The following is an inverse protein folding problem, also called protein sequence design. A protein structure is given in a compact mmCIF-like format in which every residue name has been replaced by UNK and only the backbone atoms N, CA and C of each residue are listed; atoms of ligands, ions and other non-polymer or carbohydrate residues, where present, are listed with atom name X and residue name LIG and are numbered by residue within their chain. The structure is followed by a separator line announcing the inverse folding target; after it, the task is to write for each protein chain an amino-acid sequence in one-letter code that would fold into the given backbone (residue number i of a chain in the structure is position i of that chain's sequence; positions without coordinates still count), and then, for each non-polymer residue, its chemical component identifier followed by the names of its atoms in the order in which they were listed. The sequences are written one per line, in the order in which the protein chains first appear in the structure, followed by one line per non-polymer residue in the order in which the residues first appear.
data_IF_899476823844
#
_entry.id   IF_899476823844
#
_cell.length_a   1.000
_cell.length_b   1.000
_cell.length_c   1.000
_cell.angle_alpha   90.00
_cell.angle_beta   90.00
_cell.angle_gamma   90.00
#
_symmetry.space_group_name_H-M   'P 1'
#
loop_
_entity.id
_entity.type
_entity.pdbx_description
1 polymer ?
#
# COMPACT_ATOMS: atom_id res chain seq x y z
N UNK A 1 16.51 46.73 -14.80
CA UNK A 1 17.87 46.08 -13.97
C UNK A 1 17.22 45.48 -12.72
N UNK A 2 15.45 46.02 -12.31
CA UNK A 2 15.87 45.60 -11.09
C UNK A 2 15.30 43.69 -11.07
N UNK A 3 14.59 43.20 -12.32
CA UNK A 3 13.81 42.00 -13.11
C UNK A 3 14.93 41.11 -13.29
N UNK A 4 16.28 41.36 -13.57
CA UNK A 4 17.05 40.79 -13.07
C UNK A 4 17.82 40.37 -12.05
N UNK A 5 17.62 40.57 -10.98
CA UNK A 5 18.26 40.74 -9.71
C UNK A 5 16.64 39.34 -8.90
N UNK A 6 15.72 39.85 -9.50
CA UNK A 6 14.73 38.80 -8.40
C UNK A 6 14.67 37.53 -9.42
N UNK A 7 15.13 37.66 -10.75
CA UNK A 7 15.57 36.22 -11.34
C UNK A 7 16.43 35.56 -11.09
N UNK A 8 17.53 36.00 -10.48
CA UNK A 8 18.38 35.68 -9.52
C UNK A 8 18.60 34.98 -8.42
N UNK A 9 17.80 35.38 -7.75
CA UNK A 9 17.23 35.47 -6.20
C UNK A 9 16.01 33.93 -6.37
N UNK A 10 15.43 33.96 -7.05
CA UNK A 10 14.68 32.75 -7.47
C UNK A 10 14.97 31.48 -7.66
N UNK A 11 15.86 31.57 -8.65
CA UNK A 11 17.01 30.57 -9.07
C UNK A 11 18.12 29.79 -8.10
N UNK A 12 18.61 31.04 -7.18
CA UNK A 12 19.52 30.37 -6.30
C UNK A 12 18.44 29.86 -5.23
N UNK A 13 17.13 30.23 -4.38
CA UNK A 13 16.21 29.20 -3.88
C UNK A 13 15.79 28.39 -4.36
N UNK A 14 15.59 28.25 -5.51
CA UNK A 14 15.04 26.62 -6.10
C UNK A 14 16.82 25.73 -6.25
N UNK A 15 17.76 26.04 -6.16
CA UNK A 15 18.84 25.09 -6.11
C UNK A 15 19.33 24.83 -4.55
N UNK A 16 19.14 25.93 -3.82
CA UNK A 16 19.12 25.28 -2.26
C UNK A 16 17.82 24.26 -2.02
N UNK A 17 16.70 24.79 -2.22
CA UNK A 17 15.86 23.90 -2.08
C UNK A 17 15.92 22.62 -2.29
N UNK A 18 16.37 22.18 -3.72
CA UNK A 18 17.00 20.81 -4.08
C UNK A 18 17.94 20.22 -3.43
N UNK A 19 19.09 20.93 -3.20
CA UNK A 19 20.46 20.60 -2.23
C UNK A 19 19.94 20.02 -1.07
N UNK A 20 18.90 20.59 -0.54
CA UNK A 20 18.69 20.11 0.68
C UNK A 20 17.68 18.77 0.58
N UNK A 21 16.76 18.77 -0.17
CA UNK A 21 15.65 17.32 -1.04
C UNK A 21 16.88 15.99 -1.23
N UNK A 22 18.33 16.59 -2.10
CA UNK A 22 18.89 15.60 -2.31
C UNK A 22 20.21 15.02 -0.94
N UNK A 23 20.34 16.15 0.71
CA UNK A 23 20.55 15.36 1.72
C UNK A 23 19.77 14.66 2.63
N UNK A 24 18.42 14.89 2.47
CA UNK A 24 17.47 14.44 3.02
C UNK A 24 17.42 12.88 2.53
N UNK A 25 17.34 12.99 1.51
CA UNK A 25 17.48 11.39 0.46
C UNK A 25 19.09 10.96 1.12
N UNK A 26 19.81 11.26 1.16
CA UNK A 26 21.00 10.61 1.93
C UNK A 26 21.28 10.34 3.15
N UNK A 27 20.49 10.85 3.82
CA UNK A 27 20.00 10.83 5.12
C UNK A 27 19.37 9.60 5.67
N UNK A 28 18.32 9.27 4.77
CA UNK A 28 17.43 8.51 4.98
C UNK A 28 18.19 7.27 4.26
N UNK A 29 19.13 7.48 3.41
CA UNK A 29 19.34 6.39 2.50
C UNK A 29 20.55 5.69 3.16
N UNK A 30 21.00 5.90 4.52
CA UNK A 30 22.45 5.66 5.28
C UNK A 30 21.79 4.97 6.40
N UNK A 31 20.15 5.03 7.01
CA UNK A 31 19.89 4.13 7.64
C UNK A 31 19.31 3.10 7.45
N UNK A 32 19.02 2.53 6.36
CA UNK A 32 18.91 1.20 5.89
C UNK A 32 19.90 0.05 5.19
N UNK A 33 21.00 0.09 6.04
CA UNK A 33 22.38 -0.93 5.56
C UNK A 33 21.77 -2.24 6.38
N UNK A 34 20.96 -3.27 5.13
CA UNK A 34 20.90 -4.44 5.59
C UNK A 34 21.88 -5.29 6.68
N UNK A 35 21.30 -5.13 7.84
CA UNK A 35 21.84 -5.96 8.57
C UNK A 35 21.46 -7.57 7.95
N UNK A 36 22.35 -7.76 7.13
CA UNK A 36 22.20 -9.68 7.10
C UNK A 36 21.99 -10.81 8.09
N UNK A 37 20.97 -10.74 8.88
CA UNK A 37 21.05 -12.04 9.85
C UNK A 37 21.23 -13.15 9.25
N UNK A 38 22.21 -13.45 9.46
CA UNK A 38 22.17 -15.28 8.86
C UNK A 38 21.32 -15.99 9.60
N UNK A 39 19.78 -16.60 8.79
CA UNK A 39 19.15 -17.61 9.70
C UNK A 39 20.26 -18.60 10.06
N UNK A 40 20.14 -18.48 11.20
CA UNK A 40 20.48 -20.25 11.97
C UNK A 40 19.08 -20.99 12.46
N UNK A 41 18.81 -22.26 11.85
CA UNK A 41 17.99 -22.97 12.46
C UNK A 41 17.77 -23.03 14.39
N UNK A 42 16.87 -22.11 14.73
CA UNK A 42 17.35 -22.82 16.35
C UNK A 42 15.91 -23.86 16.20
N UNK A 43 16.55 -24.82 16.54
CA UNK A 43 15.83 -26.00 16.87
C UNK A 43 14.66 -25.32 18.00
N UNK A 44 13.43 -26.21 17.37
CA UNK A 44 12.44 -26.69 18.58
C UNK A 44 13.05 -26.94 20.18
N UNK A 45 12.78 -26.54 21.08
CA UNK A 45 12.35 -26.97 22.47
C UNK A 45 11.12 -26.47 22.54
N UNK A 46 9.81 -27.34 22.61
CA UNK A 46 8.98 -27.32 23.33
C UNK A 46 8.91 -27.58 24.37
N UNK A 47 9.25 -26.98 25.44
CA UNK A 47 9.14 -27.25 26.75
C UNK A 47 7.93 -27.31 27.29
N UNK A 48 6.94 -28.36 27.40
CA UNK A 48 5.68 -28.36 27.71
C UNK A 48 5.47 -28.38 28.83
N UNK A 49 5.27 -26.95 29.58
CA UNK A 49 4.58 -27.21 31.05
C UNK A 49 3.45 -27.09 31.50
N UNK A 50 2.62 -28.68 31.34
CA UNK A 50 1.21 -29.14 31.51
C UNK A 50 0.83 -28.51 33.07
N UNK A 51 0.13 -27.51 33.11
CA UNK A 51 -0.28 -26.90 34.32
C UNK A 51 -1.61 -26.99 34.66
N UNK A 52 -2.25 -28.26 34.83
CA UNK A 52 -3.82 -28.09 35.35
C UNK A 52 -4.20 -27.38 36.22
N UNK A 53 -4.46 -26.23 36.24
CA UNK A 53 -5.13 -25.10 37.01
C UNK A 53 -6.51 -25.51 37.11
N UNK A 54 -7.37 -26.20 38.24
CA UNK A 54 -8.39 -26.68 38.69
C UNK A 54 -9.04 -24.93 38.50
N UNK A 55 -10.16 -25.11 37.92
CA UNK A 55 -10.94 -23.86 37.89
C UNK A 55 -11.75 -23.34 39.30
N UNK A 56 -11.27 -21.79 39.79
CA UNK A 56 -12.20 -21.84 41.07
C UNK A 56 -12.63 -20.06 40.03
N UNK A 57 -13.75 -19.65 40.23
CA UNK A 57 -13.91 -18.47 39.38
C UNK A 57 -14.20 -17.38 40.91
N UNK A 58 -12.61 -16.74 40.81
CA UNK A 58 -12.73 -15.58 41.42
C UNK A 58 -12.06 -14.41 40.26
N UNK A 59 -13.76 -13.92 40.03
CA UNK A 59 -13.95 -12.88 39.43
C UNK A 59 -13.46 -11.80 40.30
N UNK A 60 -12.34 -11.16 39.93
CA UNK A 60 -11.93 -9.58 39.98
C UNK A 60 -10.44 -9.19 40.36
N UNK A 61 -9.77 -10.30 41.26
CA UNK A 61 -8.64 -9.98 41.40
C UNK A 61 -7.58 -10.47 40.74
N UNK A 62 -7.86 -11.40 40.06
CA UNK A 62 -6.93 -12.00 38.80
C UNK A 62 -6.50 -11.10 37.45
N UNK A 63 -6.92 -10.20 37.45
CA UNK A 63 -6.69 -9.52 36.11
C UNK A 63 -5.85 -8.02 36.93
N UNK A 64 -5.56 -7.52 37.48
CA UNK A 64 -4.80 -7.14 38.42
C UNK A 64 -3.38 -7.26 38.47
N UNK A 65 -3.33 -8.52 38.83
CA UNK A 65 -2.29 -9.07 39.05
C UNK A 65 -1.35 -9.35 37.60
N UNK A 66 -2.39 -9.67 36.39
CA UNK A 66 -1.57 -9.70 35.03
C UNK A 66 -0.65 -8.82 34.79
N UNK A 67 -1.81 -7.49 34.84
CA UNK A 67 -1.38 -6.50 34.67
C UNK A 67 0.10 -5.46 35.38
N UNK A 68 -0.09 -5.99 36.74
CA UNK A 68 0.98 -5.88 37.69
C UNK A 68 2.05 -6.52 36.95
N UNK A 69 2.22 -7.85 36.77
CA UNK A 69 3.28 -8.53 36.68
C UNK A 69 4.09 -8.56 35.06
N UNK A 70 2.82 -7.86 34.08
CA UNK A 70 3.37 -7.57 32.94
C UNK A 70 4.63 -6.27 33.55
N UNK A 71 4.06 -4.98 33.52
CA UNK A 71 4.51 -3.92 33.90
C UNK A 71 5.67 -4.13 34.86
N UNK A 72 5.87 -4.98 35.92
CA UNK A 72 7.30 -5.40 36.55
C UNK A 72 7.94 -6.07 35.27
N UNK A 73 7.49 -7.05 34.20
CA UNK A 73 8.53 -7.38 33.23
C UNK A 73 9.10 -6.36 32.51
N UNK A 74 8.18 -5.14 32.19
CA UNK A 74 8.55 -4.46 30.98
C UNK A 74 9.45 -3.50 31.82
N UNK A 75 9.22 -2.89 33.72
CA UNK A 75 10.13 -2.26 33.98
C UNK A 75 11.54 -2.05 33.88
N UNK A 76 11.82 -3.81 34.27
CA UNK A 76 13.25 -4.18 33.25
C UNK A 76 14.04 -3.63 32.03
N UNK A 77 12.92 -3.56 31.19
CA UNK A 77 13.17 -3.16 30.01
C UNK A 77 13.20 -1.13 29.70
N UNK A 78 12.38 -0.78 30.07
CA UNK A 78 11.85 0.09 30.00
C UNK A 78 11.88 1.04 31.19
N UNK A 79 12.70 0.90 32.09
CA UNK A 79 12.81 1.74 33.46
C UNK A 79 12.67 2.80 33.32
N UNK A 80 13.34 3.87 32.99
CA UNK A 80 13.03 5.62 32.49
C UNK A 80 11.56 5.73 32.38
N UNK A 81 10.91 5.17 31.20
CA UNK A 81 9.29 5.50 30.73
C UNK A 81 8.63 4.80 32.41
N UNK A 82 8.59 3.47 32.77
CA UNK A 82 8.21 3.20 33.58
C UNK A 82 7.95 4.04 35.52
N UNK A 83 9.23 4.59 34.92
CA UNK A 83 9.41 5.46 36.24
C UNK A 83 9.05 6.34 36.32
N UNK A 84 8.73 7.26 34.92
CA UNK A 84 8.27 8.61 34.86
C UNK A 84 6.83 8.19 34.96
N UNK A 85 6.62 7.47 34.41
CA UNK A 85 4.34 6.98 34.75
C UNK A 85 4.21 6.95 36.19
N UNK A 86 4.81 5.79 36.44
CA UNK A 86 4.66 5.06 37.62
C UNK A 86 4.29 3.82 37.53
N UNK A 87 4.55 2.80 38.13
CA UNK A 87 4.15 1.57 37.68
C UNK A 87 2.61 1.01 38.28
N UNK A 88 2.09 1.62 39.18
CA UNK A 88 0.82 1.68 39.30
C UNK A 88 -0.22 2.22 38.73
N UNK A 89 0.24 3.33 38.21
CA UNK A 89 -0.75 4.28 37.06
C UNK A 89 -0.61 3.29 35.66
N UNK A 90 0.32 2.71 35.39
CA UNK A 90 0.66 1.89 34.28
C UNK A 90 -0.16 0.61 34.13
N UNK A 91 -0.06 0.00 35.62
CA UNK A 91 -0.86 -1.49 35.40
C UNK A 91 -2.49 -1.01 35.79
N UNK A 92 -2.85 0.20 36.07
CA UNK A 92 -4.08 0.39 35.67
C UNK A 92 -4.71 0.85 34.58
N UNK A 93 -3.76 1.64 33.80
CA UNK A 93 -4.20 1.82 32.06
C UNK A 93 -3.61 0.24 31.25
N UNK A 94 -3.05 -0.54 32.20
CA UNK A 94 -2.78 -1.69 30.97
C UNK A 94 -3.84 -2.99 31.36
N UNK A 95 -4.69 -2.80 31.92
CA UNK A 95 -5.62 -3.66 32.66
C UNK A 95 -7.12 -3.81 31.73
N UNK A 96 -7.69 -2.87 31.58
CA UNK A 96 -8.52 -2.58 30.43
C UNK A 96 -7.88 -3.00 28.71
N UNK A 97 -7.01 -2.89 28.34
CA UNK A 97 -6.52 -3.37 27.18
C UNK A 97 -5.74 -4.76 27.45
N UNK A 98 -5.53 -4.99 28.20
CA UNK A 98 -5.12 -6.64 28.17
C UNK A 98 -6.83 -7.50 28.36
N UNK A 99 -7.55 -6.93 29.36
CA UNK A 99 -8.90 -7.16 28.76
C UNK A 99 -9.92 -7.30 27.34
N UNK A 100 -9.25 -6.14 26.39
CA UNK A 100 -10.28 -6.25 25.62
C UNK A 100 -8.84 -7.33 24.48
N UNK A 101 -7.56 -6.56 24.80
CA UNK A 101 -6.82 -7.53 23.38
C UNK A 101 -6.14 -8.14 23.30
N UNK A 102 -6.26 -9.31 24.82
CA UNK A 102 -5.62 -10.14 25.34
C UNK A 102 -4.26 -10.06 25.21
N UNK A 103 -3.83 -11.32 24.10
CA UNK A 103 -2.10 -11.51 23.91
C UNK A 103 -1.43 -10.64 22.97
N UNK A 104 -2.48 -9.83 22.02
CA UNK A 104 -1.64 -9.08 21.15
C UNK A 104 -1.70 -7.63 22.25
N UNK A 105 -2.11 -7.44 22.78
CA UNK A 105 -2.01 -6.68 23.81
C UNK A 105 -0.91 -6.73 24.86
N UNK A 106 -0.72 -8.11 25.19
CA UNK A 106 0.72 -8.07 26.13
C UNK A 106 1.58 -7.95 25.48
N UNK A 107 1.93 -8.53 23.88
CA UNK A 107 3.14 -8.75 23.07
C UNK A 107 3.55 -7.06 22.79
N UNK A 108 2.37 -6.60 22.50
CA UNK A 108 3.14 -4.72 22.09
C UNK A 108 3.36 -4.48 23.15
N UNK A 109 2.42 -4.26 24.51
CA UNK A 109 3.29 -3.91 25.40
C UNK A 109 4.75 -4.69 25.74
N UNK A 110 4.94 -5.16 25.96
CA UNK A 110 6.25 -6.13 26.15
C UNK A 110 7.13 -5.50 25.04
N UNK A 111 6.53 -5.61 23.66
CA UNK A 111 7.88 -5.29 22.72
C UNK A 111 8.11 -3.80 23.09
N UNK A 112 7.04 -3.03 22.94
CA UNK A 112 7.28 -1.35 22.80
C UNK A 112 6.86 -0.52 24.35
N UNK A 113 6.49 -1.19 24.58
CA UNK A 113 6.72 -0.57 26.77
C UNK A 113 5.57 0.47 26.76
N UNK A 114 5.49 1.28 27.71
CA UNK A 114 4.29 2.07 27.96
C UNK A 114 3.82 2.73 26.80
N UNK A 115 4.49 3.35 25.68
CA UNK A 115 3.92 4.17 24.36
C UNK A 115 3.32 3.38 23.50
N UNK A 116 3.22 2.01 23.36
CA UNK A 116 2.06 1.09 22.88
C UNK A 116 0.72 1.52 23.90
N UNK A 117 1.40 1.53 25.10
CA UNK A 117 -0.49 1.67 25.72
C UNK A 117 -1.39 2.93 25.27
N UNK A 118 0.04 3.93 25.54
CA UNK A 118 -0.75 5.36 24.75
C UNK A 118 -1.22 4.97 23.68
N UNK A 119 -0.56 4.41 22.70
CA UNK A 119 -1.11 4.48 21.10
C UNK A 119 -2.38 3.26 20.89
N UNK A 120 -2.66 2.67 21.37
CA UNK A 120 -4.11 1.64 21.99
C UNK A 120 -5.07 2.38 22.47
N UNK A 121 -4.71 3.28 23.35
CA UNK A 121 -5.67 3.89 24.28
C UNK A 121 -5.79 5.26 22.80
N UNK A 122 -5.14 6.18 22.43
CA UNK A 122 -5.41 6.74 21.25
C UNK A 122 -6.23 6.59 20.22
N UNK A 123 -5.60 4.74 20.06
CA UNK A 123 -6.54 4.51 18.65
C UNK A 123 -8.44 4.06 19.24
N UNK A 124 -8.49 3.77 20.44
CA UNK A 124 -10.01 3.69 20.81
C UNK A 124 -10.69 2.08 19.82
N UNK A 125 -11.45 2.14 19.31
CA UNK A 125 -11.60 1.08 18.08
C UNK A 125 -11.08 0.29 17.62
N UNK A 126 -10.42 1.49 16.61
CA UNK A 126 -8.60 0.76 16.26
C UNK A 126 -7.96 -0.05 17.25
N UNK A 127 -7.81 0.27 18.09
CA UNK A 127 -6.94 -0.50 19.38
C UNK A 127 -6.43 -1.83 18.88
N UNK A 128 -7.22 -2.79 18.21
CA UNK A 128 -6.68 -4.00 17.87
C UNK A 128 -5.79 -4.07 17.01
N UNK A 129 -5.84 -3.26 15.88
CA UNK A 129 -5.24 -3.03 14.98
C UNK A 129 -3.43 -1.90 15.10
N UNK A 130 -3.32 -1.38 16.20
CA UNK A 130 -2.47 -1.24 17.15
C UNK A 130 -1.10 -2.03 17.61
N UNK A 131 -2.20 -2.94 18.21
CA UNK A 131 -1.98 -3.93 18.96
C UNK A 131 -0.91 -5.22 18.43
N UNK A 132 -1.66 -5.34 17.30
CA UNK A 132 -1.32 -6.37 15.93
C UNK A 132 -0.40 -6.05 15.54
N UNK A 133 -0.30 -4.50 14.70
CA UNK A 133 0.83 -3.90 14.20
C UNK A 133 2.03 -3.92 15.39
N UNK A 134 1.89 -3.36 16.49
CA UNK A 134 3.38 -3.42 17.83
C UNK A 134 3.44 -4.58 17.89
N UNK A 135 2.93 -5.96 18.45
CA UNK A 135 3.07 -6.84 18.51
C UNK A 135 3.88 -7.61 18.06
N UNK A 136 3.58 -7.06 16.40
CA UNK A 136 4.35 -8.07 15.37
C UNK A 136 5.48 -7.24 14.99
N UNK A 137 5.79 -6.03 14.61
CA UNK A 137 6.75 -5.10 14.24
C UNK A 137 7.30 -4.20 15.21
N UNK A 138 6.93 -4.50 16.51
CA UNK A 138 7.52 -3.36 17.63
C UNK A 138 7.88 -1.71 17.19
N UNK A 139 8.76 -1.38 17.22
CA UNK A 139 8.83 0.56 17.64
C UNK A 139 8.72 0.44 15.93
N UNK A 140 9.34 -0.46 14.57
CA UNK A 140 9.25 -0.12 13.48
C UNK A 140 7.93 0.26 12.67
N UNK A 141 6.86 -0.30 13.72
CA UNK A 141 5.24 0.00 13.16
C UNK A 141 4.73 1.55 13.89
N UNK A 142 5.29 2.22 14.75
CA UNK A 142 4.41 3.35 15.11
C UNK A 142 4.76 4.43 14.54
N UNK A 143 5.21 4.32 13.27
CA UNK A 143 4.64 5.62 12.28
C UNK A 143 3.67 4.81 11.73
N UNK A 144 3.67 4.07 11.26
CA UNK A 144 1.95 3.89 11.17
C UNK A 144 0.94 3.86 11.11
N UNK A 145 0.81 3.06 12.89
CA UNK A 145 0.17 3.30 13.63
C UNK A 145 -0.48 4.56 14.10
N UNK A 146 0.62 5.78 14.30
CA UNK A 146 0.18 6.92 15.68
C UNK A 146 -0.77 7.95 14.60
N UNK A 147 -0.69 7.82 13.39
CA UNK A 147 -1.53 8.82 12.36
C UNK A 147 -2.87 7.76 12.15
N UNK A 148 -4.18 8.73 12.54
CA UNK A 148 -5.29 8.04 12.97
C UNK A 148 -5.63 7.63 10.91
N UNK A 149 -6.07 8.51 10.32
CA UNK A 149 -5.66 8.13 8.99
C UNK A 149 -5.28 6.52 8.39
N UNK A 150 -3.71 6.80 8.42
CA UNK A 150 -3.42 5.27 8.25
C UNK A 150 -3.39 3.93 9.32
N UNK A 151 -4.33 4.57 10.21
CA UNK A 151 -4.50 3.23 11.10
C UNK A 151 -6.05 2.68 10.33
N UNK A 152 -6.83 3.93 10.34
CA UNK A 152 -7.82 3.31 9.15
C UNK A 152 -7.98 2.43 8.43
N UNK A 153 -6.06 2.86 7.12
CA UNK A 153 -6.24 2.48 6.22
C UNK A 153 -5.71 0.78 6.51
N UNK A 154 -5.26 0.50 7.77
CA UNK A 154 -4.59 -0.61 7.87
C UNK A 154 -6.01 -1.57 8.60
N UNK A 155 -6.98 -0.81 9.09
CA UNK A 155 -8.11 -1.33 9.69
C UNK A 155 -9.00 -1.73 8.24
N UNK A 156 -9.02 -1.15 7.33
CA UNK A 156 -9.89 -1.43 6.14
C UNK A 156 -9.22 -2.44 4.88
N UNK A 157 -7.82 -2.60 5.06
CA UNK A 157 -7.16 -3.07 3.93
C UNK A 157 -6.85 -4.42 4.48
N UNK A 158 -6.11 -3.97 5.49
CA UNK A 158 -5.66 -5.22 6.32
C UNK A 158 -4.23 -5.60 6.82
N UNK A 159 -3.84 -6.04 8.22
CA UNK A 159 -2.25 -5.83 8.38
C UNK A 159 -1.14 -6.05 7.25
N UNK A 160 -1.36 -6.37 6.26
CA UNK A 160 -0.50 -6.24 5.17
C UNK A 160 -0.23 -4.91 4.39
N UNK A 161 -1.21 -4.12 4.62
CA UNK A 161 -1.55 -2.66 4.22
C UNK A 161 -0.18 -1.72 5.11
N UNK A 162 -0.35 -2.54 6.93
CA UNK A 162 0.51 -2.06 7.14
C UNK A 162 2.04 -2.00 7.26
N UNK A 163 2.50 -3.31 6.49
CA UNK A 163 3.49 -3.43 5.96
C UNK A 163 4.23 -2.77 5.07
N UNK A 164 2.81 -2.68 3.99
CA UNK A 164 3.44 -1.98 2.62
C UNK A 164 3.49 0.04 3.25
N UNK A 165 2.93 0.16 4.74
CA UNK A 165 2.73 1.88 4.55
C UNK A 165 4.55 1.91 5.32
N UNK A 166 4.80 1.00 5.98
CA UNK A 166 5.98 0.48 6.83
C UNK A 166 7.75 0.34 5.84
N UNK A 167 6.94 -0.10 4.41
CA UNK A 167 8.44 -0.40 3.74
C UNK A 167 8.49 0.92 2.96
N UNK A 168 7.23 1.73 2.27
CA UNK A 168 7.11 2.58 1.56
C UNK A 168 6.71 3.96 1.91
N UNK A 169 6.50 4.09 3.37
CA UNK A 169 5.87 5.34 3.87
C UNK A 169 4.92 6.27 3.05
N UNK A 170 5.32 7.61 3.44
CA UNK A 170 3.50 8.15 2.61
C UNK A 170 3.49 7.86 0.93
N UNK A 171 4.42 7.44 0.46
CA UNK A 171 3.97 6.98 -0.85
C UNK A 171 2.83 5.83 -1.41
N UNK A 172 2.89 5.02 0.13
CA UNK A 172 2.39 3.84 0.12
C UNK A 172 0.97 4.20 0.28
N UNK A 173 1.18 5.31 1.54
CA UNK A 173 -0.35 5.38 1.68
C UNK A 173 -1.44 6.47 0.79
N UNK A 174 -0.63 7.14 -0.52
CA UNK A 174 -1.38 7.70 -1.61
C UNK A 174 -1.85 6.25 -2.06
N UNK A 175 -0.92 5.50 -2.68
CA UNK A 175 -1.62 4.35 -3.79
C UNK A 175 -2.81 3.34 -2.93
N UNK A 176 -2.51 3.29 -1.48
CA UNK A 176 -3.26 2.60 -0.75
C UNK A 176 -4.77 3.08 -1.13
N UNK A 177 -4.63 4.29 -0.37
CA UNK A 177 -6.27 5.59 -0.45
C UNK A 177 -6.46 5.74 -1.96
N UNK A 178 -5.76 5.37 -2.76
CA UNK A 178 -6.68 5.38 -4.14
C UNK A 178 -6.82 4.17 -5.02
N UNK A 179 -6.18 3.31 -4.71
CA UNK A 179 -6.52 1.73 -5.27
C UNK A 179 -6.66 0.92 -4.47
N UNK A 180 -6.68 0.71 -2.92
CA UNK A 180 -7.61 0.03 -1.95
C UNK A 180 -6.85 -1.28 -2.26
N UNK A 181 -7.46 -2.25 -1.72
CA UNK A 181 -6.93 -3.88 -1.48
C UNK A 181 -6.19 -4.65 -3.12
N UNK A 182 -6.47 -4.09 -3.85
CA UNK A 182 -5.91 -4.77 -5.02
C UNK A 182 -4.12 -3.95 -5.08
N UNK A 183 -3.78 -3.01 -4.39
CA UNK A 183 -2.31 -2.30 -4.33
C UNK A 183 -1.61 -2.92 -3.31
N UNK A 184 -2.38 -3.52 -2.65
CA UNK A 184 -1.85 -4.01 -1.29
C UNK A 184 -0.08 -5.15 -1.36
N UNK A 185 -0.82 -6.16 -2.37
CA UNK A 185 0.39 -7.31 -2.79
C UNK A 185 1.26 -6.56 -3.82
N UNK A 186 0.76 -5.65 -4.70
CA UNK A 186 1.85 -4.90 -5.74
C UNK A 186 2.94 -4.13 -4.79
N UNK A 187 2.62 -3.27 -3.84
CA UNK A 187 3.12 -2.48 -2.59
C UNK A 187 4.41 -3.60 -1.95
N UNK A 188 3.66 -4.38 -1.31
CA UNK A 188 4.64 -5.92 -0.61
C UNK A 188 5.46 -6.05 -2.09
N UNK A 189 5.33 -6.10 -2.74
CA UNK A 189 6.04 -6.80 -4.00
C UNK A 189 7.58 -5.93 -4.25
N UNK A 190 7.00 -5.07 -4.46
CA UNK A 190 8.17 -4.12 -5.30
C UNK A 190 9.19 -3.12 -4.24
N UNK A 191 10.02 -2.84 -5.40
CA UNK A 191 11.37 -2.62 -4.18
C UNK A 191 10.74 -0.88 -3.97
N UNK A 192 11.28 -0.06 -3.01
CA UNK A 192 11.10 1.66 -2.95
C UNK A 192 10.97 2.24 -4.20
N UNK A 193 11.78 2.11 -5.65
CA UNK A 193 11.79 2.45 -6.64
C UNK A 193 10.66 2.16 -7.44
N UNK A 194 10.00 1.06 -6.98
CA UNK A 194 8.98 0.36 -7.89
C UNK A 194 7.49 1.20 -7.43
N UNK A 195 7.64 0.86 -5.90
CA UNK A 195 6.64 1.92 -4.96
C UNK A 195 6.91 3.60 -5.55
N UNK A 196 7.73 3.95 -5.46
CA UNK A 196 7.69 5.70 -6.30
C UNK A 196 6.89 5.59 -7.50
N UNK A 197 7.42 4.39 -8.70
CA UNK A 197 7.21 5.10 -9.86
C UNK A 197 5.59 4.59 -9.52
N UNK A 198 5.09 3.50 -8.90
CA UNK A 198 3.57 3.05 -8.81
C UNK A 198 2.44 4.40 -8.53
N UNK A 199 3.02 5.27 -7.16
CA UNK A 199 2.72 6.51 -6.80
C UNK A 199 2.95 7.42 -7.99
N UNK A 200 3.48 7.69 -8.62
CA UNK A 200 3.77 8.94 -9.92
C UNK A 200 2.46 8.50 -10.85
N UNK A 201 2.45 7.30 -11.00
CA UNK A 201 1.39 6.68 -11.91
C UNK A 201 0.34 6.87 -11.55
N UNK A 202 -0.34 6.97 -10.21
CA UNK A 202 -1.66 7.49 -9.81
C UNK A 202 -1.53 8.61 -9.72
N UNK A 203 -0.97 9.33 -9.56
CA UNK A 203 -0.65 10.89 -8.89
C UNK A 203 -0.91 11.37 -10.27
N UNK A 204 -0.75 11.22 -11.85
CA UNK A 204 -0.69 11.57 -12.79
C UNK A 204 -2.10 11.20 -13.34
N UNK A 205 -3.06 11.72 -13.99
CA UNK A 205 -4.19 11.94 -14.20
C UNK A 205 -4.45 11.16 -15.16
N UNK A 206 -3.31 11.12 -16.30
CA UNK A 206 -3.17 10.25 -17.79
C UNK A 206 -2.68 8.91 -17.53
N UNK A 207 -2.09 8.58 -16.51
CA UNK A 207 -1.72 7.05 -16.15
C UNK A 207 -2.44 6.52 -14.95
N UNK A 208 -3.45 7.20 -14.15
CA UNK A 208 -3.79 6.94 -12.96
C UNK A 208 -4.92 5.60 -13.40
N UNK A 209 -5.41 5.73 -14.65
CA UNK A 209 -6.00 4.05 -14.67
C UNK A 209 -4.78 2.86 -14.82
N UNK A 210 -3.97 3.13 -15.09
CA UNK A 210 -3.05 1.95 -14.91
C UNK A 210 -2.34 1.48 -13.17
N UNK A 211 -2.19 2.55 -12.90
CA UNK A 211 -2.05 2.60 -11.12
C UNK A 211 -3.56 1.84 -10.29
N UNK A 212 -4.86 2.01 -10.63
CA UNK A 212 -5.85 1.42 -10.40
C UNK A 212 -6.60 0.15 -10.95
N UNK A 213 -5.97 -0.11 -11.87
CA UNK A 213 -6.40 -1.41 -12.41
C UNK A 213 -5.84 -2.73 -11.89
N UNK A 214 -6.80 -3.48 -11.41
CA UNK A 214 -6.91 -4.05 -10.29
C UNK A 214 -5.95 -5.41 -11.01
N UNK A 215 -6.16 -5.70 -12.42
CA UNK A 215 -5.35 -7.01 -13.05
C UNK A 215 -4.21 -6.27 -13.69
N UNK A 216 -3.37 -5.00 -13.58
CA UNK A 216 -2.12 -4.34 -13.94
C UNK A 216 -1.94 -4.50 -12.22
N UNK A 217 -2.15 -4.12 -10.99
CA UNK A 217 -1.91 -4.28 -9.49
C UNK A 217 -1.26 -5.87 -9.40
N UNK A 218 -2.55 -6.48 -9.96
CA UNK A 218 -2.55 -8.04 -9.95
C UNK A 218 -1.09 -9.15 -10.25
N UNK A 219 -0.58 -8.48 -11.57
CA UNK A 219 0.23 -9.06 -12.24
C UNK A 219 1.51 -8.26 -11.84
N UNK A 220 1.67 -6.80 -11.14
CA UNK A 220 2.73 -6.34 -10.54
C UNK A 220 2.51 -6.96 -9.23
N UNK A 221 1.41 -7.35 -8.41
CA UNK A 221 2.08 -8.19 -7.18
C UNK A 221 2.29 -9.87 -7.39
N UNK A 222 2.19 -10.09 -8.48
CA UNK A 222 3.07 -11.41 -8.63
C UNK A 222 4.53 -11.54 -9.43
N UNK A 223 4.46 -10.10 -10.34
CA UNK A 223 6.13 -10.10 -10.67
C UNK A 223 7.06 -8.73 -10.38
N UNK A 224 6.59 -8.15 -9.57
CA UNK A 224 7.42 -7.34 -8.67
C UNK A 224 7.65 -6.14 -9.48
N UNK A 225 9.25 -5.92 -9.36
CA UNK A 225 9.91 -4.87 -9.95
C UNK A 225 9.87 -4.90 -11.17
N UNK A 226 10.12 -6.26 -11.90
CA UNK A 226 10.15 -7.07 -12.96
C UNK A 226 8.66 -5.94 -14.42
N UNK A 227 7.74 -6.00 -13.40
CA UNK A 227 6.43 -6.22 -14.09
C UNK A 227 6.32 -4.36 -14.21
N UNK A 228 7.00 -3.91 -12.65
CA UNK A 228 6.53 -2.47 -12.95
C UNK A 228 7.27 -1.39 -13.74
N UNK A 229 8.56 -1.88 -13.89
CA UNK A 229 9.24 -1.63 -15.06
C UNK A 229 8.87 -1.65 -16.27
N UNK A 230 8.12 -2.62 -16.72
CA UNK A 230 7.85 -2.94 -18.14
C UNK A 230 6.46 -1.56 -18.35
N UNK A 231 5.70 -1.73 -16.80
CA UNK A 231 4.49 -1.20 -17.26
C UNK A 231 5.24 0.62 -17.01
N UNK A 232 6.19 1.17 -16.20
CA UNK A 232 6.32 2.40 -16.46
C UNK A 232 7.63 2.60 -17.51
N UNK A 233 8.04 1.63 -18.46
CA UNK A 233 8.71 2.24 -19.56
C UNK A 233 7.49 2.36 -20.65
N UNK A 234 6.57 1.34 -20.61
CA UNK A 234 5.55 1.38 -21.50
C UNK A 234 4.02 1.67 -21.30
N UNK A 235 4.02 2.79 -20.41
CA UNK A 235 2.68 3.22 -19.83
C UNK A 235 1.84 3.61 -20.84
N UNK A 236 2.45 4.37 -21.71
CA UNK A 236 1.77 5.23 -23.09
C UNK A 236 0.83 4.34 -24.06
N UNK A 237 2.19 3.11 -24.08
CA UNK A 237 1.37 2.25 -25.18
C UNK A 237 0.50 1.36 -24.24
N UNK A 238 0.47 1.16 -23.05
CA UNK A 238 -0.52 0.47 -22.58
C UNK A 238 -2.22 0.84 -22.42
N UNK A 239 -1.90 2.69 -22.27
CA UNK A 239 -3.04 3.06 -22.43
C UNK A 239 -3.95 3.01 -23.30
N UNK A 240 -3.63 2.35 -24.47
CA UNK A 240 -4.30 1.55 -25.43
C UNK A 240 -4.98 0.38 -25.04
N UNK A 241 -6.43 -0.12 -24.74
CA UNK A 241 -7.32 -1.38 -24.63
C UNK A 241 -6.69 -2.08 -25.34
N UNK A 242 -6.17 -2.21 -26.65
CA UNK A 242 -5.70 -3.89 -26.64
C UNK A 242 -4.25 -3.61 -26.39
N UNK A 243 -3.50 -3.18 -26.29
CA UNK A 243 -1.98 -3.60 -25.59
C UNK A 243 -2.52 -3.40 -23.78
N UNK A 244 -2.96 -3.16 -23.58
CA UNK A 244 -3.61 -3.28 -21.97
C UNK A 244 -4.17 -4.58 -22.02
N UNK A 245 -5.34 -5.07 -22.62
CA UNK A 245 -5.84 -6.58 -22.57
C UNK A 245 -5.00 -7.62 -22.87
N UNK A 246 -3.91 -7.35 -24.05
CA UNK A 246 -3.01 -8.20 -24.11
C UNK A 246 -1.70 -8.36 -22.76
N UNK A 247 -1.11 -7.38 -22.66
CA UNK A 247 -0.76 -8.04 -21.52
C UNK A 247 -1.19 -8.41 -20.55
N UNK A 248 -2.66 -8.18 -19.73
CA UNK A 248 -3.48 -8.53 -18.99
C UNK A 248 -3.42 -10.08 -19.16
N UNK A 249 -3.85 -10.78 -20.64
CA UNK A 249 -4.17 -11.81 -20.45
C UNK A 249 -2.67 -12.65 -20.91
N UNK A 250 -1.81 -12.04 -21.16
CA UNK A 250 -0.48 -13.17 -21.23
C UNK A 250 0.44 -11.99 -20.81
N UNK A 251 1.26 -11.61 -19.42
CA UNK A 251 1.90 -10.55 -19.34
C UNK A 251 3.81 -11.59 -19.26
N UNK A 252 3.56 -12.74 -19.23
CA UNK A 252 5.29 -13.12 -19.60
C UNK A 252 6.26 -12.74 -21.29
N UNK A 253 5.48 -12.79 -22.06
CA UNK A 253 5.95 -12.64 -22.93
C UNK A 253 6.95 -11.03 -22.65
N UNK A 254 5.88 -10.23 -22.88
CA UNK A 254 6.13 -8.88 -22.62
C UNK A 254 7.36 -8.40 -21.67
N UNK A 255 7.00 -9.71 -20.30
CA UNK A 255 8.18 -9.65 -19.60
C UNK A 255 9.46 -10.25 -19.36
N UNK A 256 9.25 -11.07 -20.56
CA UNK A 256 10.91 -11.46 -20.95
C UNK A 256 11.32 -10.75 -22.27
N UNK A 257 11.14 -9.95 -22.82
CA UNK A 257 11.20 -8.76 -23.63
C UNK A 257 10.99 -9.79 -25.47
N UNK A 258 10.29 -10.92 -24.77
CA UNK A 258 9.59 -11.53 -26.40
C UNK A 258 9.09 -11.36 -27.81
N UNK A 259 8.30 -9.82 -26.75
CA UNK A 259 7.06 -9.27 -27.69
C UNK A 259 7.71 -8.09 -27.21
N UNK A 260 8.67 -6.75 -28.26
CA UNK A 260 8.34 -5.67 -28.44
C UNK A 260 7.03 -4.76 -28.95
N UNK A 261 6.71 -3.78 -28.11
CA UNK A 261 5.36 -2.85 -28.22
C UNK A 261 5.11 -2.55 -29.58
N UNK A 262 5.92 -2.28 -30.57
CA UNK A 262 6.37 -1.81 -31.95
C UNK A 262 5.57 -2.96 -32.77
N UNK A 263 5.36 -4.17 -32.17
CA UNK A 263 5.13 -5.59 -32.90
C UNK A 263 3.84 -5.70 -32.85
N UNK A 264 3.38 -5.52 -31.56
CA UNK A 264 1.98 -5.37 -31.12
C UNK A 264 0.77 -4.69 -32.01
N UNK A 265 1.29 -3.63 -32.12
CA UNK A 265 0.52 -2.46 -33.67
C UNK A 265 0.48 -3.32 -34.72
N UNK A 266 1.27 -4.40 -35.15
CA UNK A 266 0.83 -4.99 -36.09
C UNK A 266 0.91 -6.94 -36.00
N UNK A 267 -0.23 -7.12 -36.78
CA UNK A 267 -0.87 -8.28 -37.11
C UNK A 267 -0.97 -9.83 -36.87
N UNK A 268 0.18 -9.95 -35.91
CA UNK A 268 1.02 -11.22 -35.77
C UNK A 268 -0.27 -11.91 -33.84
N UNK A 269 -0.56 -10.81 -32.89
CA UNK A 269 -1.19 -11.56 -32.04
C UNK A 269 -2.26 -11.16 -31.98
N UNK A 270 -3.14 -10.67 -33.05
CA UNK A 270 -4.45 -10.48 -32.88
C UNK A 270 -5.11 -12.15 -33.61
N UNK A 271 -4.51 -13.03 -34.01
CA UNK A 271 -4.46 -14.31 -33.97
C UNK A 271 -5.14 -15.30 -32.99
N UNK A 272 -4.00 -15.36 -32.17
CA UNK A 272 -3.64 -16.57 -30.60
C UNK A 272 -4.73 -15.59 -29.81
N UNK A 273 -4.38 -14.26 -29.90
CA UNK A 273 -5.87 -13.86 -28.53
C UNK A 273 -6.70 -13.63 -28.89
N UNK A 274 -7.46 -13.62 -30.41
CA UNK A 274 -8.97 -13.65 -30.60
C UNK A 274 -9.18 -15.36 -30.41
N UNK A 275 -8.03 -16.25 -30.63
CA UNK A 275 -9.10 -17.75 -30.31
C UNK A 275 -8.83 -17.78 -28.62
N UNK A 276 -8.07 -17.00 -28.16
CA UNK A 276 -8.18 -17.22 -26.24
C UNK A 276 -9.16 -16.47 -26.12
N UNK A 277 -9.42 -15.51 -26.35
CA UNK A 277 -10.58 -14.44 -25.81
C UNK A 277 -11.47 -15.35 -26.47
N UNK A 278 -11.92 -15.58 -27.58
CA UNK A 278 -12.92 -16.34 -28.66
C UNK A 278 -13.41 -17.90 -27.30
N UNK A 279 -12.47 -18.47 -26.33
CA UNK A 279 -12.63 -19.40 -25.63
C UNK A 279 -13.10 -19.38 -24.19
N UNK A 280 -13.11 -17.95 -23.84
CA UNK A 280 -13.14 -17.49 -22.48
C UNK A 280 -14.34 -16.41 -22.30
N UNK A 281 -14.41 -15.61 -23.43
CA UNK A 281 -15.55 -14.39 -23.37
C UNK A 281 -16.45 -14.84 -23.75
N UNK A 282 -17.68 -14.18 -23.19
CA UNK A 282 -18.88 -14.95 -22.96
C UNK A 282 -19.35 -13.75 -24.33
N UNK A 283 -19.88 -14.16 -25.29
CA UNK A 283 -20.51 -13.87 -26.55
C UNK A 283 -20.86 -12.07 -26.09
N UNK A 284 -21.68 -12.03 -25.19
CA UNK A 284 -22.05 -10.26 -24.74
C UNK A 284 -21.03 -9.32 -25.04
N UNK A 285 -19.45 -9.54 -24.81
CA UNK A 285 -18.93 -8.85 -25.01
C UNK A 285 -18.53 -7.99 -26.58
N UNK A 286 -18.43 -9.04 -27.64
CA UNK A 286 -18.48 -8.98 -29.13
C UNK A 286 -19.48 -8.73 -29.81
N UNK A 287 -20.55 -9.06 -28.91
CA UNK A 287 -22.03 -7.96 -29.60
C UNK A 287 -21.92 -6.79 -28.94
N UNK A 288 -21.42 -6.09 -27.95
CA UNK A 288 -21.49 -4.50 -27.57
C UNK A 288 -20.38 -3.85 -28.26
N UNK A 289 -19.45 -4.93 -28.78
CA UNK A 289 -18.33 -4.46 -29.60
C UNK A 289 -19.16 -4.24 -31.28
N UNK A 290 -19.77 -4.96 -31.29
CA UNK A 290 -20.78 -4.54 -32.84
C UNK A 290 -21.17 -3.62 -32.66
N UNK A 291 -22.18 -3.75 -31.68
CA UNK A 291 -23.36 -2.52 -31.70
C UNK A 291 -22.36 -1.31 -31.45
N UNK A 292 -21.56 -1.21 -30.99
CA UNK A 292 -20.36 0.05 -30.72
C UNK A 292 -20.08 0.41 -31.93
N UNK A 293 -19.79 -0.23 -33.24
CA UNK A 293 -19.26 -0.45 -34.22
C UNK A 293 -20.55 0.19 -35.17
N UNK A 294 -21.35 -0.79 -34.89
CA UNK A 294 -23.10 -0.30 -35.57
C UNK A 294 -23.55 1.04 -35.56
N UNK A 295 -23.86 1.51 -34.35
CA UNK A 295 -23.99 2.72 -34.00
C UNK A 295 -22.92 4.01 -33.93
N UNK A 296 -21.76 3.71 -34.34
CA UNK A 296 -20.62 4.75 -35.16
C UNK A 296 -21.23 4.74 -36.49
N UNK A 297 -21.23 3.75 -37.26
CA UNK A 297 -20.94 3.94 -38.52
C UNK A 297 -22.67 4.88 -39.16
N UNK A 298 -23.64 4.33 -37.84
CA UNK A 298 -24.98 5.22 -38.46
C UNK A 298 -24.71 6.49 -37.82
N UNK A 299 -24.15 7.08 -36.89
CA UNK A 299 -24.17 8.57 -36.56
C UNK A 299 -23.19 9.17 -37.63
N UNK A 300 -22.05 8.51 -38.36
CA UNK A 300 -21.26 8.69 -39.58
C UNK A 300 -22.27 9.19 -41.06
N UNK A 301 -23.10 8.49 -41.49
CA UNK A 301 -24.08 8.11 -41.81
C UNK A 301 -25.36 9.43 -41.82
N UNK A 302 -25.51 9.86 -40.74
CA UNK A 302 -26.16 10.53 -40.71
C UNK A 302 -26.45 12.06 -41.39
N UNK A 303 -27.02 12.30 -41.97
CA UNK A 303 -26.89 13.26 -42.98
C UNK A 303 -27.50 14.53 -42.09
N UNK A 304 -26.23 15.13 -41.93
CA UNK A 304 -26.74 16.81 -40.89
C UNK A 304 -27.75 17.65 -41.70
N UNK A 305 -29.14 17.47 -41.10
CA UNK A 305 -30.30 18.39 -42.28
C UNK A 305 -29.51 19.78 -41.70
N UNK A 306 -29.21 20.55 -42.69
CA UNK A 306 -28.66 21.92 -42.47
C UNK A 306 -29.96 22.38 -42.55
N UNK A 307 -30.73 23.19 -41.57
CA UNK A 307 -31.99 23.77 -41.87
C UNK A 307 -31.91 25.06 -42.53
N UNK A 308 -32.06 25.20 -44.08
CA UNK A 308 -31.92 26.08 -44.59
C UNK A 308 -33.34 27.27 -44.07
N UNK A 309 -32.16 28.37 -43.28
CA UNK A 309 -33.18 29.13 -42.64
C UNK A 309 -33.12 30.29 -43.88
N UNK A 310 -33.92 30.57 -44.77
CA UNK A 310 -35.13 31.62 -45.56
C UNK A 310 -34.81 33.29 -45.33
N UNK A 311 -33.95 33.76 -45.84
CA UNK A 311 -34.08 35.09 -45.31
C UNK A 311 -35.14 36.06 -45.44
N UNK A 312 -36.11 36.21 -44.58
CA UNK A 312 -37.56 37.30 -44.61
C UNK A 312 -36.88 38.69 -45.74
N UNK A 313 -37.20 38.81 -46.42
CA UNK A 313 -37.20 40.22 -47.77
C UNK A 313 -38.34 40.76 -47.00
N UNK A 314 -37.69 41.81 -46.02
CA UNK A 314 -38.83 43.63 -46.24
C UNK A 314 -37.79 44.24 -46.85
#
# INVERSE_FOLDING_TARGET
MQDQKDNMRSRSELENARRNELRNDRRMSRGYRSRHIAIMPVALLVSSIGMTLAAAPVFGQGKLTVARELVEQISKKFTKEVAEEGADRLATRVQPLLAKLGTEGSDAISRVGPRAVTLMEEAGEESVVVARMLARHGDDAIWAVQNPARRSLIASLGDEAGESLMRHGTIAEKVLAQSGKSSVAALNRVSAQGGRRLAILADDPSTRSLATNADVLAIIGKYGDRAMDFVWRNKLALLTGTTLAAFIANPEPFLDGAIQLTEVAGKEIAKPLAEEIGKRTEWTIVMLAAVAVAGLLIWIKWPSRRSHVEPSKT
#
